data_IF_952382231396
#
_entry.id   IF_952382231396
#
_cell.length_a   1.000
_cell.length_b   1.000
_cell.length_c   1.000
_cell.angle_alpha   90.00
_cell.angle_beta   90.00
_cell.angle_gamma   90.00
#
_symmetry.space_group_name_H-M   'P 1'
#
loop_
_entity.id
_entity.type
_entity.pdbx_description
1 polymer ?
#
# COMPACT_ATOMS: atom_id res chain seq x y z
N UNK A 1 13.33 -1.44 13.94
CA UNK A 1 13.55 -2.13 12.43
C UNK A 1 12.69 -2.58 11.87
N UNK A 2 12.61 -1.88 10.09
CA UNK A 2 11.47 -2.05 9.77
C UNK A 2 11.10 -3.87 9.16
N UNK A 3 9.87 -3.84 8.89
CA UNK A 3 9.00 -5.24 8.73
C UNK A 3 9.12 -4.91 7.20
N UNK A 4 9.00 -3.75 6.19
CA UNK A 4 8.85 -3.55 4.75
C UNK A 4 10.12 -3.04 4.07
N UNK A 5 10.79 -3.71 3.30
CA UNK A 5 12.08 -3.96 2.71
C UNK A 5 12.21 -3.18 1.45
N UNK A 6 12.69 -2.42 1.56
CA UNK A 6 12.90 -1.39 -0.36
C UNK A 6 13.69 -2.52 -0.95
N UNK A 7 13.28 -3.47 -1.86
CA UNK A 7 14.42 -3.74 -3.27
C UNK A 7 14.64 -2.99 -4.58
N UNK A 8 15.68 -2.26 -4.71
CA UNK A 8 15.82 -1.34 -6.00
C UNK A 8 17.67 -1.03 -5.93
N UNK A 9 17.69 -0.84 -7.34
CA UNK A 9 18.63 -0.50 -7.58
C UNK A 9 19.09 1.12 -8.25
N UNK A 10 17.46 1.83 -8.56
CA UNK A 10 17.20 3.04 -8.65
C UNK A 10 17.52 4.18 -7.56
N UNK A 11 18.02 4.95 -7.80
CA UNK A 11 17.82 6.44 -7.57
C UNK A 11 16.12 7.14 -7.25
N UNK A 12 16.06 7.48 -6.36
CA UNK A 12 14.32 8.14 -5.92
C UNK A 12 14.78 9.93 -6.02
N UNK A 13 13.83 10.82 -6.71
CA UNK A 13 14.00 12.04 -6.62
C UNK A 13 13.24 12.51 -5.28
N UNK A 14 13.90 13.55 -4.31
CA UNK A 14 13.17 13.68 -3.23
C UNK A 14 11.56 13.40 -3.39
N UNK A 15 10.72 14.16 -4.39
CA UNK A 15 9.13 13.50 -3.93
C UNK A 15 9.13 12.55 -4.16
N UNK A 16 9.33 11.80 -5.56
CA UNK A 16 9.21 10.40 -5.78
C UNK A 16 9.96 9.45 -4.07
N UNK A 17 10.57 9.96 -3.57
CA UNK A 17 10.95 9.48 -2.35
C UNK A 17 10.03 9.74 -1.09
N UNK A 18 9.49 10.77 -0.79
CA UNK A 18 8.11 10.97 -0.26
C UNK A 18 6.86 10.02 -0.59
N UNK A 19 6.77 9.89 -1.94
CA UNK A 19 5.52 9.07 -2.42
C UNK A 19 6.07 7.90 -1.69
N UNK A 20 7.44 7.18 -1.70
CA UNK A 20 8.07 5.81 -1.42
C UNK A 20 7.41 5.04 -0.35
N UNK A 21 8.36 6.89 0.71
CA UNK A 21 7.96 6.37 2.11
C UNK A 21 6.51 6.02 2.59
N UNK A 22 5.54 7.42 2.27
CA UNK A 22 4.42 7.10 2.32
C UNK A 22 3.63 5.58 2.38
N UNK A 23 4.17 4.90 1.27
CA UNK A 23 3.79 3.85 0.91
C UNK A 23 4.16 2.57 1.90
N UNK A 24 5.50 2.86 1.90
CA UNK A 24 6.19 1.72 3.00
C UNK A 24 5.86 2.32 4.64
N UNK A 25 5.30 3.22 5.09
CA UNK A 25 4.84 3.82 6.36
C UNK A 25 3.35 3.26 6.43
N UNK A 26 2.47 3.18 5.34
CA UNK A 26 1.05 2.40 5.12
C UNK A 26 1.00 1.13 5.40
N UNK A 27 2.25 0.47 4.81
CA UNK A 27 2.66 -0.68 4.64
C UNK A 27 2.54 -1.39 6.38
N UNK A 28 3.68 -0.55 7.17
CA UNK A 28 3.94 -0.64 8.09
C UNK A 28 2.63 -0.34 9.13
N UNK A 29 2.04 0.45 8.63
CA UNK A 29 0.73 0.74 9.98
C UNK A 29 -0.49 -0.35 9.69
N UNK A 30 -0.24 -1.38 8.55
CA UNK A 30 -1.18 -2.49 7.91
C UNK A 30 -0.91 -2.97 9.53
N UNK A 31 0.72 -3.52 8.79
CA UNK A 31 1.66 -4.90 10.06
C UNK A 31 1.35 -5.03 11.65
N UNK A 32 1.24 -3.23 12.25
CA UNK A 32 0.83 -2.65 13.31
C UNK A 32 -0.60 -2.83 13.51
N UNK A 33 -1.45 -2.95 12.81
CA UNK A 33 -3.16 -3.03 12.93
C UNK A 33 -3.47 -1.43 13.58
N UNK A 34 -2.87 -0.43 13.31
CA UNK A 34 -2.69 0.90 13.53
C UNK A 34 -3.68 1.56 12.95
N UNK A 35 -5.21 1.18 13.50
CA UNK A 35 -6.59 2.16 12.98
C UNK A 35 -6.34 3.71 12.51
N UNK A 36 -5.95 4.39 13.54
CA UNK A 36 -6.06 5.61 13.13
C UNK A 36 -4.71 5.93 12.25
N UNK A 37 -3.70 5.41 12.20
CA UNK A 37 -2.77 5.64 10.98
C UNK A 37 -2.78 5.38 9.79
N UNK A 38 -3.99 3.99 10.08
CA UNK A 38 -4.73 3.53 8.45
C UNK A 38 -5.51 4.73 7.75
N UNK A 39 -6.39 4.75 9.08
CA UNK A 39 -7.43 5.45 8.59
C UNK A 39 -6.81 7.31 7.84
N UNK A 40 -6.02 8.12 8.72
CA UNK A 40 -4.99 9.04 8.09
C UNK A 40 -4.22 8.57 6.77
N UNK A 41 -4.08 7.75 6.64
CA UNK A 41 -3.07 7.57 5.05
C UNK A 41 -4.16 7.54 4.10
N UNK A 42 -5.33 6.87 4.33
CA UNK A 42 -6.42 6.44 3.12
C UNK A 42 -7.44 7.58 2.84
N UNK A 43 -6.90 8.15 1.76
CA UNK A 43 -8.59 8.98 1.05
C UNK A 43 -9.82 8.21 1.50
N UNK A 44 -10.76 9.55 1.53
CA UNK A 44 -11.97 8.87 1.96
C UNK A 44 -12.69 8.37 0.37
N UNK A 45 -12.31 8.29 -0.69
CA UNK A 45 -12.76 7.43 -1.62
C UNK A 45 -11.87 6.06 -1.57
N UNK A 46 -10.78 6.39 -1.18
CA UNK A 46 -9.53 4.68 -1.59
C UNK A 46 -10.85 3.43 -1.45
N UNK A 47 -10.23 2.39 -2.48
CA UNK A 47 -10.38 1.54 -3.17
C UNK A 47 -9.52 0.41 -3.40
N UNK A 48 -9.39 -0.84 -2.48
CA UNK A 48 -8.49 -1.86 -2.66
C UNK A 48 -9.18 -2.89 -3.84
N UNK A 49 -8.54 -2.74 -4.86
CA UNK A 49 -8.89 -3.84 -5.89
C UNK A 49 -8.08 -4.92 -5.48
N UNK A 50 -9.11 -6.24 -5.53
CA UNK A 50 -8.27 -7.38 -5.37
C UNK A 50 -7.84 -7.96 -6.13
N UNK A 51 -7.01 -9.28 -6.01
CA UNK A 51 -6.21 -9.94 -7.34
C UNK A 51 -7.09 -10.38 -8.30
N UNK A 52 -8.42 -10.89 -7.63
CA UNK A 52 -9.59 -11.22 -8.49
C UNK A 52 -10.26 -10.33 -8.97
N UNK A 53 -10.11 -9.04 -9.19
CA UNK A 53 -10.62 -7.54 -9.80
C UNK A 53 -11.38 -7.16 -8.88
N UNK A 54 -12.26 -7.39 -8.05
CA UNK A 54 -13.41 -7.12 -7.04
C UNK A 54 -12.82 -5.87 -6.05
N UNK A 55 -13.54 -5.27 -6.17
CA UNK A 55 -13.46 -3.43 -5.48
C UNK A 55 -13.58 -4.09 -4.24
N UNK A 56 -13.20 -3.44 -3.01
CA UNK A 56 -13.73 -3.62 -1.56
C UNK A 56 -13.02 -1.88 -1.59
N UNK A 57 -13.87 -1.32 -0.81
CA UNK A 57 -14.19 -0.06 -0.14
C UNK A 57 -13.24 0.46 0.44
N UNK A 58 -13.02 1.18 1.40
CA UNK A 58 -12.04 1.79 2.50
C UNK A 58 -12.31 1.40 3.86
N UNK A 59 -13.82 1.26 3.93
CA UNK A 59 -14.32 0.83 5.58
C UNK A 59 -13.79 -0.23 5.71
N UNK A 60 -14.76 -1.10 4.69
CA UNK A 60 -14.48 -2.58 4.20
C UNK A 60 -12.92 -3.40 4.37
N UNK A 61 -12.25 -2.33 3.76
CA UNK A 61 -10.54 -2.45 4.12
C UNK A 61 -10.40 -2.78 5.36
N UNK A 62 -10.27 -1.53 5.84
CA UNK A 62 -9.68 -1.54 7.12
C UNK A 62 -10.25 -2.26 8.51
N UNK A 63 -11.86 -2.81 8.19
CA UNK A 63 -12.32 -3.35 9.32
C UNK A 63 -12.01 -4.94 9.02
N UNK A 64 -11.63 -5.10 7.80
CA UNK A 64 -10.98 -6.94 7.12
C UNK A 64 -9.56 -6.27 8.14
N UNK A 65 -8.90 -5.30 7.79
CA UNK A 65 -7.51 -5.26 8.70
C UNK A 65 -7.60 -5.42 10.10
N UNK A 66 -8.50 -4.69 10.58
CA UNK A 66 -8.59 -4.90 12.07
C UNK A 66 -9.04 -6.03 12.38
N UNK A 67 -10.05 -6.75 12.12
CA UNK A 67 -11.23 -8.07 12.69
C UNK A 67 -9.52 -9.33 12.41
N UNK A 68 -9.03 -9.44 11.52
CA UNK A 68 -7.78 -10.19 11.32
C UNK A 68 -8.52 -11.15 9.92
N UNK A 69 -8.88 -10.64 8.74
CA UNK A 69 -9.73 -11.04 7.91
C UNK A 69 -8.55 -10.63 7.17
N UNK A 70 -7.41 -9.57 7.13
CA UNK A 70 -6.62 -9.72 6.45
C UNK A 70 -4.78 -9.36 7.30
N UNK A 71 -4.21 -10.01 7.33
CA UNK A 71 -2.94 -9.76 8.46
C UNK A 71 -1.95 -10.04 7.65
N UNK A 72 -1.01 -9.07 7.98
CA UNK A 72 0.22 -8.76 7.34
C UNK A 72 1.40 -8.54 8.12
N UNK A 73 2.28 -9.31 7.98
CA UNK A 73 3.84 -9.80 8.86
C UNK A 73 5.02 -9.18 8.36
N UNK A 74 5.04 -9.28 7.33
CA UNK A 74 6.50 -8.65 6.22
C UNK A 74 6.18 -8.32 5.10
N UNK A 75 6.86 -7.43 4.82
CA UNK A 75 6.61 -6.89 2.84
C UNK A 75 7.93 -6.55 2.65
N UNK A 76 7.92 -6.90 1.27
CA UNK A 76 9.58 -6.37 -0.20
C UNK A 76 8.75 -5.73 -0.88
N UNK A 77 8.92 -4.32 -1.04
CA UNK A 77 8.21 -3.53 -2.27
C UNK A 77 9.60 -3.57 -3.17
N UNK A 78 9.19 -4.34 -4.46
CA UNK A 78 10.24 -4.25 -5.25
C UNK A 78 10.16 -4.17 -6.70
N UNK A 79 11.39 -3.13 -6.48
CA UNK A 79 11.19 -2.42 -8.16
C UNK A 79 10.13 -1.25 -8.09
N UNK A 80 10.31 -0.63 -7.37
CA UNK A 80 8.60 0.44 -6.98
C UNK A 80 9.50 1.43 -8.53
N UNK A 81 8.67 1.86 -9.56
CA UNK A 81 8.78 2.98 -10.74
C UNK A 81 7.48 3.48 -10.54
N UNK A 82 7.56 5.24 -9.87
CA UNK A 82 7.18 5.54 -9.96
C UNK A 82 6.98 7.13 -10.58
N UNK A 83 5.71 7.52 -10.97
CA UNK A 83 5.65 8.77 -11.99
C UNK A 83 4.88 9.69 -11.01
N UNK A 84 5.26 11.09 -11.18
CA UNK A 84 4.34 11.90 -10.33
C UNK A 84 3.95 13.31 -11.71
N UNK A 85 2.79 13.59 -11.32
CA UNK A 85 2.23 14.88 -11.90
C UNK A 85 1.84 15.77 -11.59
N UNK A 86 2.23 17.09 -11.19
CA UNK A 86 1.43 17.64 -10.42
C UNK A 86 1.29 17.13 -9.36
N UNK A 87 0.13 16.89 -8.21
CA UNK A 87 -0.64 16.71 -7.36
C UNK A 87 -0.81 15.29 -6.97
N UNK A 88 -0.53 14.74 -8.48
CA UNK A 88 -1.03 12.95 -8.34
C UNK A 88 0.51 12.61 -8.92
N UNK A 89 0.18 11.06 -7.85
CA UNK A 89 1.27 10.09 -8.46
C UNK A 89 0.89 8.37 -8.84
N UNK A 90 1.80 7.56 -9.61
CA UNK A 90 1.43 6.36 -9.65
C UNK A 90 2.21 5.96 -9.69
N UNK A 91 2.59 4.67 -8.60
CA UNK A 91 3.56 3.58 -8.43
C UNK A 91 3.08 2.31 -9.06
N UNK A 92 4.29 1.66 -9.53
CA UNK A 92 4.15 0.48 -10.24
C UNK A 92 5.08 -0.46 -9.44
N UNK A 93 4.60 -1.26 -8.69
CA UNK A 93 5.53 -2.09 -7.59
C UNK A 93 5.15 -3.22 -7.57
N UNK A 94 5.80 -4.33 -7.20
CA UNK A 94 5.61 -5.64 -7.07
C UNK A 94 5.69 -5.98 -5.30
N UNK A 95 4.77 -6.35 -4.68
CA UNK A 95 4.88 -6.11 -3.41
C UNK A 95 4.75 -7.60 -2.56
N UNK A 96 5.87 -8.49 -2.11
CA UNK A 96 5.81 -9.42 -1.54
C UNK A 96 5.01 -9.29 -0.06
N UNK A 97 4.37 -10.44 0.29
CA UNK A 97 3.67 -9.93 1.61
C UNK A 97 3.81 -11.86 2.04
N UNK A 98 4.81 -11.60 3.31
CA UNK A 98 4.12 -12.54 4.16
C UNK A 98 2.78 -12.64 5.43
N UNK A 99 1.81 -13.29 4.85
CA UNK A 99 0.59 -12.52 5.21
C UNK A 99 -0.32 -13.97 5.29
N UNK A 100 -1.12 -13.42 6.12
CA UNK A 100 -2.68 -14.74 6.84
C UNK A 100 -3.72 -13.69 6.16
N UNK A 101 -4.19 -14.13 5.02
CA UNK A 101 -5.71 -13.40 4.53
C UNK A 101 -6.85 -14.63 4.07
N UNK A 102 -7.96 -14.04 4.38
CA UNK A 102 -9.07 -14.84 4.61
C UNK A 102 -8.73 -16.34 4.74
N UNK A 103 -8.03 -16.59 5.88
CA UNK A 103 -7.57 -17.78 6.23
C UNK A 103 -6.31 -19.05 5.89
N UNK A 104 -5.85 -17.71 4.56
CA UNK A 104 -4.41 -18.51 3.70
C UNK A 104 -4.03 -17.95 3.92
N UNK A 105 -2.40 -18.45 4.67
CA UNK A 105 -1.63 -18.12 5.14
C UNK A 105 -0.66 -18.23 4.47
N UNK A 106 0.85 -17.75 3.52
CA UNK A 106 1.88 -17.94 2.69
C UNK A 106 2.64 -16.62 2.70
N UNK A 107 3.36 -17.17 1.85
CA UNK A 107 4.25 -15.88 0.80
C UNK A 107 3.32 -15.30 -0.27
N UNK A 108 2.91 -14.21 -0.49
CA UNK A 108 2.83 -13.61 -2.01
C UNK A 108 3.26 -13.09 -2.69
N UNK A 109 3.36 -12.60 -3.58
CA UNK A 109 3.90 -11.28 -4.62
C UNK A 109 2.56 -10.81 -5.53
N UNK A 110 2.21 -9.75 -4.81
CA UNK A 110 1.22 -8.83 -5.76
C UNK A 110 1.90 -7.99 -6.60
N UNK A 111 0.89 -8.20 -8.19
CA UNK A 111 1.26 -6.73 -8.73
C UNK A 111 1.14 -5.62 -8.68
N UNK A 112 1.41 -4.74 -7.98
CA UNK A 112 1.07 -3.37 -7.72
C UNK A 112 0.44 -2.40 -8.69
N UNK A 113 0.08 -1.53 -8.83
CA UNK A 113 -0.40 -0.61 -9.52
C UNK A 113 -1.42 0.57 -8.33
N UNK A 114 -0.24 1.47 -7.66
CA UNK A 114 -1.06 1.95 -6.65
C UNK A 114 -1.16 3.99 -7.28
N UNK A 115 -2.42 4.71 -7.22
CA UNK A 115 -2.65 5.85 -7.20
C UNK A 115 -2.56 6.59 -6.06
N UNK A 116 -2.19 7.79 -6.02
CA UNK A 116 -1.91 8.56 -5.09
C UNK A 116 -2.14 10.14 -5.36
N UNK A 117 -3.13 11.16 -4.31
CA UNK A 117 -3.21 12.72 -4.39
C UNK A 117 -2.40 12.81 -3.34
N UNK A 118 -1.45 14.45 -3.36
CA UNK A 118 -1.28 15.30 -2.63
C UNK A 118 -2.28 16.48 -2.34
N UNK A 119 -2.65 16.17 -1.46
CA UNK A 119 -3.54 17.50 -0.63
C UNK A 119 -2.62 18.06 0.84
N UNK A 120 -3.21 18.93 0.54
CA UNK A 120 -1.90 19.37 2.20
C UNK A 120 -0.64 19.11 2.87
N UNK A 121 0.20 19.42 1.51
CA UNK A 121 1.46 18.52 1.72
C UNK A 121 1.74 17.09 2.12
N UNK A 122 0.96 16.99 2.01
CA UNK A 122 0.37 14.90 1.93
C UNK A 122 -0.24 14.04 1.22
N UNK A 123 0.98 12.56 0.86
CA UNK A 123 0.21 12.11 -0.26
C UNK A 123 -0.86 10.93 0.62
N UNK A 124 -2.03 10.99 -0.01
CA UNK A 124 -3.08 10.21 0.22
C UNK A 124 -3.15 9.09 -0.60
N UNK A 125 -3.55 7.76 -0.30
CA UNK A 125 -3.83 6.80 -1.04
C UNK A 125 -5.05 6.50 -1.77
N UNK A 126 -5.06 6.51 -2.96
CA UNK A 126 -6.47 6.52 -3.64
C UNK A 126 -6.82 5.34 -4.29
N UNK A 127 -5.84 4.81 -4.68
CA UNK A 127 -6.45 3.32 -5.39
C UNK A 127 -5.33 2.17 -4.55
N UNK A 128 -5.35 0.95 -4.53
CA UNK A 128 -4.76 -0.12 -4.15
C UNK A 128 -4.96 -0.99 -5.28
N UNK A 129 -4.27 -0.82 -6.51
CA UNK A 129 -4.69 -2.10 -7.33
C UNK A 129 -3.87 -3.21 -7.41
N UNK A 130 -4.50 -4.50 -7.18
CA UNK A 130 -3.88 -5.74 -6.99
C UNK A 130 -3.82 -6.99 -7.98
N UNK A 131 -4.81 -6.13 -8.85
CA UNK A 131 -5.43 -7.21 -10.15
C UNK A 131 -4.64 -6.87 -11.60
N UNK A 132 -3.49 -6.78 -11.42
CA UNK A 132 -2.71 -6.70 -12.68
C UNK A 132 -1.77 -8.06 -13.46
#
# INVERSE_FOLDING_TARGET
MSNTQIVSNESFSPEQKEVLDSFQNHIEDLIKKDRPAIEAYLDPSFVLIHKDGKPQKREGFIDDVITGQLNYYKSRLIEPKIEIENNKAKMKVDVEFDCLVYGTKGVFTLKCVNDFEKKNNKWYFIIWNTNN
#
